data_IF_383099637232
#
_entry.id   IF_383099637232
#
_cell.length_a   1.000
_cell.length_b   1.000
_cell.length_c   1.000
_cell.angle_alpha   90.00
_cell.angle_beta   90.00
_cell.angle_gamma   90.00
#
_symmetry.space_group_name_H-M   'P 1'
#
loop_
_entity.id
_entity.type
_entity.pdbx_description
1 polymer ?
#
# COMPACT_ATOMS: atom_id res chain seq x y z
N UNK A 1 6.30 1.10 16.01
CA UNK A 1 6.67 2.20 16.67
C UNK A 1 5.74 3.28 16.05
N UNK A 2 4.98 3.65 15.17
CA UNK A 2 4.20 4.86 14.29
C UNK A 2 2.77 3.94 14.60
N UNK A 3 2.23 2.90 14.13
CA UNK A 3 1.42 2.11 14.10
C UNK A 3 1.17 2.00 15.60
N UNK A 4 1.79 1.33 16.54
CA UNK A 4 1.51 1.27 17.36
C UNK A 4 1.47 2.57 18.81
N UNK A 5 1.88 3.76 17.98
CA UNK A 5 1.48 5.02 18.99
C UNK A 5 -0.33 5.26 17.74
N UNK A 6 -0.20 4.82 16.70
CA UNK A 6 -1.78 5.33 16.27
C UNK A 6 -2.62 4.64 16.57
N UNK A 7 -2.60 3.02 17.27
CA UNK A 7 -3.54 2.17 17.72
C UNK A 7 -3.69 2.74 19.03
N UNK A 8 -2.82 3.35 19.85
CA UNK A 8 -3.18 3.78 21.26
C UNK A 8 -3.96 5.17 21.22
N UNK A 9 -3.40 6.04 20.33
CA UNK A 9 -4.37 7.33 20.35
C UNK A 9 -5.85 7.46 19.97
N UNK A 10 -5.99 6.04 18.54
CA UNK A 10 -6.95 6.66 18.05
C UNK A 10 -8.05 5.28 18.89
N UNK A 11 -7.44 4.11 19.95
CA UNK A 11 -8.31 3.54 20.54
C UNK A 11 -8.52 2.33 19.27
N UNK A 12 -8.17 1.92 17.90
CA UNK A 12 -8.55 1.50 17.45
C UNK A 12 -7.20 0.61 16.74
N UNK A 13 -7.64 -0.92 16.28
CA UNK A 13 -6.82 -1.52 15.52
C UNK A 13 -6.80 -0.98 13.83
N UNK A 14 -5.03 -1.19 13.82
CA UNK A 14 -4.76 -0.54 12.41
C UNK A 14 -4.38 -2.15 11.72
N UNK A 15 -5.00 -1.80 10.51
CA UNK A 15 -4.56 -2.76 9.77
C UNK A 15 -3.51 -2.53 8.63
N UNK A 16 -2.34 -3.09 8.54
CA UNK A 16 -2.04 -2.25 7.58
C UNK A 16 -1.73 -3.27 5.81
N UNK A 17 -2.04 -2.29 4.97
CA UNK A 17 -2.93 -2.48 3.72
C UNK A 17 -1.52 -2.52 3.02
N UNK A 18 -1.54 -3.06 1.76
CA UNK A 18 -0.85 -3.38 0.44
C UNK A 18 -1.87 -3.32 -0.36
N UNK A 19 -1.44 -2.55 -1.65
CA UNK A 19 -2.41 -2.63 -2.74
C UNK A 19 -2.22 -1.29 -3.79
N UNK A 20 -3.04 -0.64 -4.77
CA UNK A 20 -2.78 0.60 -5.49
C UNK A 20 -3.53 1.60 -5.40
N UNK A 21 -3.07 2.56 -5.60
CA UNK A 21 -4.34 3.87 -5.92
C UNK A 21 -4.72 4.28 -7.23
N UNK A 22 -5.59 4.45 -7.06
CA UNK A 22 -6.53 4.79 -8.34
C UNK A 22 -6.65 6.60 -7.98
N UNK A 23 -5.60 7.14 -8.93
CA UNK A 23 -5.88 8.71 -9.18
C UNK A 23 -5.87 9.17 -10.11
N UNK A 24 -7.01 10.02 -10.62
CA UNK A 24 -7.01 11.10 -11.62
C UNK A 24 -6.82 10.48 -13.17
N UNK A 25 -7.48 9.07 -13.38
CA UNK A 25 -7.44 8.29 -14.49
C UNK A 25 -6.25 7.44 -14.30
N UNK A 26 -5.24 7.35 -13.00
CA UNK A 26 -3.83 6.84 -13.46
C UNK A 26 -3.99 5.73 -12.19
N UNK A 27 -3.47 4.54 -12.50
CA UNK A 27 -3.55 3.40 -11.53
C UNK A 27 -1.77 3.51 -11.34
N UNK A 28 -1.51 4.41 -9.62
CA UNK A 28 -0.30 4.54 -9.23
C UNK A 28 -0.07 3.33 -8.40
N UNK A 29 1.24 2.92 -8.52
CA UNK A 29 2.04 1.24 -7.13
C UNK A 29 0.84 0.29 -8.26
N UNK A 30 0.75 -0.78 -9.41
CA UNK A 30 0.13 -1.00 -9.45
C UNK A 30 0.46 -2.30 -10.26
N UNK A 31 0.21 -3.40 -9.63
CA UNK A 31 0.49 -5.02 -10.63
C UNK A 31 -0.86 -5.51 -10.55
N UNK A 32 -0.92 -5.84 -12.02
CA UNK A 32 -2.54 -6.73 -12.58
C UNK A 32 -2.87 -7.92 -11.55
N UNK A 33 -3.68 -8.14 -11.00
CA UNK A 33 -4.34 -9.17 -10.05
C UNK A 33 -3.88 -10.56 -10.64
N UNK A 34 -4.28 -10.23 -12.19
CA UNK A 34 -3.78 -11.86 -13.41
C UNK A 34 -1.87 -12.00 -12.73
N UNK A 35 -1.01 -10.51 -12.46
CA UNK A 35 0.25 -10.99 -12.98
C UNK A 35 0.85 -11.42 -11.04
N UNK A 36 -0.06 -11.18 -10.05
CA UNK A 36 0.07 -11.61 -8.68
C UNK A 36 -0.30 -13.10 -8.23
N UNK A 37 -1.19 -13.39 -9.43
CA UNK A 37 -1.53 -14.68 -9.46
C UNK A 37 -0.42 -15.89 -10.35
N UNK A 38 -0.13 -15.40 -10.97
CA UNK A 38 0.80 -15.68 -12.00
C UNK A 38 2.12 -15.99 -11.23
N UNK A 39 2.75 -15.20 -10.41
CA UNK A 39 4.02 -15.06 -9.86
C UNK A 39 3.22 -16.26 -8.37
N UNK A 40 2.11 -16.13 -7.99
CA UNK A 40 1.84 -17.45 -6.90
C UNK A 40 1.97 -18.84 -7.73
N UNK A 41 2.16 -18.81 -9.18
CA UNK A 41 2.34 -20.24 -9.63
C UNK A 41 3.58 -20.68 -10.09
N UNK A 42 4.61 -19.65 -10.56
CA UNK A 42 5.83 -19.56 -11.15
C UNK A 42 6.46 -18.72 -10.41
N UNK A 43 6.61 -18.45 -8.85
CA UNK A 43 7.33 -17.46 -8.73
C UNK A 43 8.08 -16.06 -9.15
N UNK A 44 8.39 -15.56 -8.75
CA UNK A 44 8.79 -14.03 -9.45
C UNK A 44 9.97 -14.24 -10.58
N UNK A 45 9.85 -13.50 -11.66
CA UNK A 45 10.92 -13.88 -12.48
C UNK A 45 11.76 -13.05 -12.29
N UNK A 46 13.40 -13.22 -12.36
CA UNK A 46 14.43 -12.52 -12.08
C UNK A 46 14.17 -10.80 -12.66
N UNK A 47 14.16 -9.83 -12.08
CA UNK A 47 14.09 -8.71 -12.24
C UNK A 47 13.01 -8.40 -12.30
N UNK A 48 11.70 -8.91 -12.45
CA UNK A 48 10.69 -8.56 -12.07
C UNK A 48 10.13 -8.00 -11.22
N UNK A 49 9.44 -6.73 -11.06
CA UNK A 49 8.66 -6.04 -9.83
C UNK A 49 7.58 -6.37 -9.55
N UNK A 50 7.39 -6.14 -8.07
CA UNK A 50 6.12 -6.45 -7.24
C UNK A 50 5.72 -4.81 -7.21
N UNK A 51 5.19 -3.93 -8.04
CA UNK A 51 4.40 -2.58 -7.86
C UNK A 51 3.69 -2.85 -7.19
N UNK A 52 3.46 -2.30 -5.42
CA UNK A 52 2.49 -2.14 -4.69
C UNK A 52 2.62 -0.62 -3.37
N UNK A 53 1.62 -0.32 -3.14
CA UNK A 53 1.54 0.90 -2.20
C UNK A 53 1.03 0.28 -1.36
N UNK A 54 1.53 1.16 0.14
CA UNK A 54 1.43 0.50 1.62
C UNK A 54 0.55 2.16 2.36
N UNK A 55 -0.75 1.98 3.00
CA UNK A 55 -0.97 2.46 3.96
C UNK A 55 -1.75 1.77 5.33
N UNK A 56 -2.48 2.35 6.08
CA UNK A 56 -3.08 1.97 7.52
C UNK A 56 -4.50 2.23 6.83
N UNK A 57 -5.36 1.03 7.21
CA UNK A 57 -6.52 1.48 7.55
C UNK A 57 -7.15 0.92 8.63
N UNK A 58 -8.11 2.04 8.73
CA UNK A 58 -8.82 2.06 10.35
C UNK A 58 -9.99 0.95 10.12
N UNK A 59 -10.98 0.60 11.19
CA UNK A 59 -12.12 -0.22 10.46
C UNK A 59 -13.38 0.39 10.25
N UNK A 60 -13.37 1.59 10.32
CA UNK A 60 -14.23 2.51 9.43
C UNK A 60 -13.97 2.57 8.35
N UNK A 61 -12.99 2.32 7.78
CA UNK A 61 -12.41 2.35 6.45
C UNK A 61 -11.98 3.59 5.94
N UNK A 62 -11.46 4.26 7.12
CA UNK A 62 -10.76 5.66 7.23
C UNK A 62 -9.09 4.76 6.19
N UNK A 63 -8.09 5.99 5.64
CA UNK A 63 -7.07 5.50 5.32
C UNK A 63 -6.40 7.15 5.98
N UNK A 64 -5.34 5.92 6.59
CA UNK A 64 -3.63 6.75 7.01
C UNK A 64 -2.93 6.50 5.95
N UNK A 65 -2.23 7.51 5.06
CA UNK A 65 -1.17 7.25 4.24
C UNK A 65 -0.40 8.97 4.55
N UNK A 66 0.81 7.97 5.51
CA UNK A 66 1.75 9.04 5.33
C UNK A 66 2.97 9.48 4.27
N UNK A 67 2.86 8.63 3.08
CA UNK A 67 3.94 8.64 2.54
C UNK A 67 3.77 8.90 1.44
N UNK A 68 1.97 9.17 0.30
CA UNK A 68 1.15 9.56 -0.83
C UNK A 68 2.01 10.65 -1.06
N UNK A 69 1.95 11.74 -0.94
CA UNK A 69 2.87 13.13 -1.27
C UNK A 69 4.31 12.73 -1.33
N UNK A 70 4.80 12.00 -0.65
CA UNK A 70 6.30 11.90 -0.81
C UNK A 70 6.37 10.65 -2.18
N UNK A 71 5.62 9.41 -2.17
CA UNK A 71 5.88 8.51 -3.08
C UNK A 71 5.02 9.25 -4.67
N UNK A 72 4.56 10.18 -4.68
CA UNK A 72 3.73 11.02 -5.76
C UNK A 72 3.74 12.54 -5.95
N UNK A 73 5.08 13.16 -5.89
CA UNK A 73 5.74 14.68 -5.35
C UNK A 73 4.75 15.65 -6.66
N UNK A 74 4.73 14.75 -8.00
CA UNK A 74 3.76 15.00 -9.25
C UNK A 74 2.65 15.66 -9.01
N UNK A 75 1.88 14.65 -8.15
CA UNK A 75 0.67 14.66 -8.10
C UNK A 75 0.38 16.18 -6.64
N UNK A 76 0.93 16.34 -5.79
CA UNK A 76 0.77 17.12 -5.09
C UNK A 76 0.86 18.66 -5.46
N UNK A 77 0.28 19.78 -5.32
CA UNK A 77 -0.01 21.09 -4.87
C UNK A 77 1.35 21.69 -4.09
N UNK A 78 1.55 22.91 -4.19
CA UNK A 78 2.54 23.30 -3.20
C UNK A 78 1.88 23.38 -2.12
N UNK A 79 0.48 23.47 -1.69
CA UNK A 79 0.11 23.46 -0.44
C UNK A 79 0.07 22.03 0.70
N UNK A 80 -0.44 20.85 -0.67
CA UNK A 80 -0.41 20.16 -0.30
C UNK A 80 1.09 19.07 0.28
N UNK A 81 1.99 19.52 -0.63
CA UNK A 81 3.83 19.22 -0.36
C UNK A 81 3.78 19.47 1.32
N UNK A 82 3.30 21.01 1.66
CA UNK A 82 3.55 21.14 3.38
C UNK A 82 2.72 19.48 4.15
N UNK A 83 1.71 18.93 3.68
CA UNK A 83 1.18 18.35 4.72
C UNK A 83 1.90 16.58 4.12
N UNK A 84 2.80 16.10 5.33
CA UNK A 84 3.14 14.74 5.03
C UNK A 84 2.53 13.36 4.93
N UNK A 85 1.12 13.86 5.02
CA UNK A 85 0.76 12.04 4.55
C UNK A 85 -1.09 12.95 4.69
N UNK A 86 -1.57 11.51 4.35
CA UNK A 86 -3.16 12.13 4.04
C UNK A 86 -3.76 11.27 5.21
N UNK A 87 -5.26 11.59 5.90
CA UNK A 87 -5.75 11.11 6.64
C UNK A 87 -7.43 11.41 6.18
N UNK A 88 -7.86 10.62 5.77
CA UNK A 88 -9.69 11.01 5.35
C UNK A 88 -10.28 10.02 5.02
N UNK A 89 -11.82 9.75 5.19
CA UNK A 89 -12.57 8.68 4.41
C UNK A 89 -12.49 8.36 3.17
N UNK A 90 -12.38 7.30 2.69
CA UNK A 90 -12.63 7.25 0.87
C UNK A 90 -13.64 8.04 0.27
N UNK A 91 -14.66 7.92 1.31
CA UNK A 91 -16.05 9.15 0.07
C UNK A 91 -15.39 10.21 -0.02
N UNK A 92 -14.49 10.74 0.71
CA UNK A 92 -14.34 12.31 1.21
C UNK A 92 -13.15 12.53 -0.49
N UNK A 93 -12.70 11.70 -0.77
CA UNK A 93 -11.91 11.74 -1.87
C UNK A 93 -12.25 11.83 -3.15
N UNK A 94 -13.14 12.78 -3.96
CA UNK A 94 -13.16 12.13 -5.28
C UNK A 94 -12.13 12.69 -6.06
N UNK A 95 -11.76 11.32 -7.02
CA UNK A 95 -11.33 11.03 -8.01
C UNK A 95 -9.91 10.34 -7.71
N UNK A 96 -10.40 10.07 -6.25
CA UNK A 96 -8.97 8.71 -5.22
C UNK A 96 -9.58 8.23 -5.30
N UNK A 97 -9.05 6.79 -5.16
CA UNK A 97 -9.71 5.59 -4.14
C UNK A 97 -8.29 4.91 -4.20
N UNK A 98 -8.29 3.84 -3.51
CA UNK A 98 -7.67 2.90 -2.39
C UNK A 98 -8.03 1.35 -2.29
N UNK A 99 -7.41 0.35 -3.55
CA UNK A 99 -8.07 -0.74 -3.76
C UNK A 99 -6.85 -1.21 -3.26
N UNK A 100 -7.41 -2.21 -2.27
CA UNK A 100 -6.15 -3.26 -1.16
C UNK A 100 -6.39 -4.54 -2.43
N UNK A 101 -5.13 -4.78 -2.15
CA UNK A 101 -4.45 -6.16 -3.08
C UNK A 101 -4.01 -7.14 -2.02
N UNK A 102 -4.35 -7.39 -1.40
CA UNK A 102 -3.92 -8.50 -0.18
C UNK A 102 -2.82 -9.28 -0.67
N UNK A 103 -1.65 -8.90 -0.27
CA UNK A 103 -0.70 -9.78 -0.14
C UNK A 103 -0.23 -9.89 1.39
N UNK A 104 -0.81 -11.25 1.88
CA UNK A 104 0.36 -11.71 2.89
C UNK A 104 1.20 -11.53 3.08
N UNK A 105 2.13 -11.97 4.21
CA UNK A 105 3.69 -12.37 4.75
C UNK A 105 3.52 -14.13 3.42
N UNK A 106 2.82 -14.88 3.70
CA UNK A 106 2.85 -15.92 3.12
C UNK A 106 3.10 -16.13 1.84
N UNK A 107 2.21 -14.66 1.31
CA UNK A 107 1.93 -14.29 -0.20
C UNK A 107 3.35 -13.77 -0.61
N UNK A 108 4.23 -13.30 0.09
CA UNK A 108 5.47 -12.40 -0.87
C UNK A 108 7.07 -13.75 -0.38
N UNK A 109 6.39 -14.46 0.32
CA UNK A 109 7.35 -15.83 0.52
C UNK A 109 6.91 -16.51 -0.21
N UNK A 110 6.01 -17.31 -0.38
CA UNK A 110 5.44 -17.74 -1.79
C UNK A 110 5.90 -17.55 -2.78
N UNK A 111 6.00 -16.23 -3.49
CA UNK A 111 6.65 -16.16 -4.78
C UNK A 111 8.05 -15.47 -5.01
N UNK A 112 8.70 -15.80 -3.81
CA UNK A 112 10.17 -15.61 -3.58
C UNK A 112 10.93 -14.70 -3.59
N UNK A 113 9.84 -13.22 -2.85
CA UNK A 113 10.24 -12.11 -2.61
C UNK A 113 11.42 -11.92 -1.34
N UNK A 114 11.08 -12.27 -0.75
CA UNK A 114 11.85 -12.94 0.59
C UNK A 114 12.21 -14.33 0.46
N UNK A 115 13.54 -14.20 1.12
CA UNK A 115 14.07 -15.37 0.87
C UNK A 115 14.47 -15.55 2.67
N UNK A 116 14.41 -16.23 3.54
CA UNK A 116 14.59 -16.60 4.85
C UNK A 116 16.10 -17.08 4.43
N UNK A 117 17.00 -16.60 5.08
CA UNK A 117 18.70 -16.74 4.89
C UNK A 117 18.46 -18.13 5.89
N UNK A 118 18.42 -19.53 5.92
CA UNK A 118 19.32 -20.29 5.85
C UNK A 118 20.55 -20.98 5.89
N UNK A 119 21.51 -20.19 7.02
CA UNK A 119 22.74 -20.53 7.14
C UNK A 119 23.66 -22.16 6.79
N UNK A 120 24.36 -22.24 5.87
CA UNK A 120 25.36 -23.54 5.41
C UNK A 120 24.90 -24.62 6.48
#
# INVERSE_FOLDING_TARGET
MMRDLLVRELRAPLIYTLGYVYQGGQRLYHTPIEGLEQMLRTGIAPGARVSLHAWLTLPSHEIIDATFWAAFPALACPEERQQRGLFMHPDQMPGRSYHPQWTSEEFVKRIGVVKEYEGW
#
